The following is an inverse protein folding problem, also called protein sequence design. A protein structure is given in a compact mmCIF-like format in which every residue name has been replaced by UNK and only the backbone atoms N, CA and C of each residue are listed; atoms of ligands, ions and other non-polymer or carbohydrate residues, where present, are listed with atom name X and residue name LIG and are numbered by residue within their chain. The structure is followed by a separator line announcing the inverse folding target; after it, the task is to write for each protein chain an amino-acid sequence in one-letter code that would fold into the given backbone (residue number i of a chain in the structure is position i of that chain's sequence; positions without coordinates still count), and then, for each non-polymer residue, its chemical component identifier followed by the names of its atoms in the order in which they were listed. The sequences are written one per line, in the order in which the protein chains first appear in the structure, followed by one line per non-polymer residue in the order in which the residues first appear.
data_IF_244412678394
#
_entry.id   IF_244412678394
#
_cell.length_a   1.000
_cell.length_b   1.000
_cell.length_c   1.000
_cell.angle_alpha   90.00
_cell.angle_beta   90.00
_cell.angle_gamma   90.00
#
_symmetry.space_group_name_H-M   'P 1'
#
loop_
_entity.id
_entity.type
_entity.pdbx_description
1 polymer ?
#
# COMPACT_ATOMS: atom_id res chain seq x y z
N UNK A 1 -14.97 -6.61 -19.16
CA UNK A 1 -16.28 -6.97 -17.97
C UNK A 1 -15.37 -6.52 -16.58
N UNK A 2 -15.78 -5.38 -16.17
CA UNK A 2 -15.64 -5.44 -15.16
C UNK A 2 -15.72 -6.36 -13.83
N UNK A 3 -15.01 -7.08 -12.86
CA UNK A 3 -15.50 -7.87 -12.27
C UNK A 3 -15.54 -6.67 -11.01
N UNK A 4 -16.98 -6.09 -10.78
CA UNK A 4 -17.52 -5.95 -9.75
C UNK A 4 -17.03 -6.31 -8.45
N UNK A 5 -16.74 -6.06 -7.59
CA UNK A 5 -16.46 -6.61 -5.87
C UNK A 5 -17.67 -7.07 -5.20
N UNK A 6 -17.86 -8.29 -5.82
CA UNK A 6 -19.26 -8.50 -4.94
C UNK A 6 -19.51 -8.35 -3.39
N UNK A 7 -18.51 -8.83 -2.83
CA UNK A 7 -18.38 -8.53 -1.14
C UNK A 7 -18.51 -6.93 -0.88
N UNK A 8 -18.65 -6.14 -1.48
CA UNK A 8 -18.87 -4.54 -0.98
C UNK A 8 -20.51 -3.93 -0.80
N UNK A 9 -21.01 -4.69 -0.25
CA UNK A 9 -22.34 -4.31 0.56
C UNK A 9 -22.34 -3.76 1.71
N UNK A 10 -21.85 -2.39 2.11
CA UNK A 10 -21.81 -1.72 3.21
C UNK A 10 -23.14 -1.12 3.68
N UNK A 11 -24.05 -1.16 5.08
CA UNK A 11 -24.89 -1.43 5.85
C UNK A 11 -25.43 -0.10 6.17
N UNK A 12 -24.42 1.05 5.95
CA UNK A 12 -24.98 2.53 6.16
C UNK A 12 -23.84 3.51 4.95
N UNK A 13 -24.81 4.19 4.29
CA UNK A 13 -24.25 5.27 3.26
C UNK A 13 -24.99 6.22 3.56
N UNK A 14 -24.26 7.59 4.50
CA UNK A 14 -24.55 8.72 3.70
C UNK A 14 -24.00 9.60 2.51
N UNK A 15 -24.21 9.51 1.68
CA UNK A 15 -24.39 10.54 0.50
C UNK A 15 -24.07 11.46 0.80
N UNK A 16 -23.43 13.09 0.51
CA UNK A 16 -23.96 13.86 0.20
C UNK A 16 -23.35 14.45 -1.21
N UNK A 17 -24.11 15.05 -2.01
CA UNK A 17 -24.00 15.08 -3.08
C UNK A 17 -24.30 17.12 -3.23
N UNK A 18 -22.67 17.68 -3.14
CA UNK A 18 -22.79 19.36 -3.59
C UNK A 18 -22.18 19.79 -4.87
N UNK A 19 -22.87 19.91 -5.99
CA UNK A 19 -22.04 20.38 -6.77
C UNK A 19 -21.89 21.66 -6.46
N UNK A 20 -20.26 22.11 -6.98
CA UNK A 20 -19.38 23.00 -6.65
C UNK A 20 -19.85 23.78 -7.70
N UNK A 21 -19.71 25.41 -7.49
CA UNK A 21 -19.97 26.69 -8.75
C UNK A 21 -19.16 26.40 -10.07
N UNK A 22 -18.58 25.03 -10.43
CA UNK A 22 -17.49 25.22 -11.26
C UNK A 22 -17.89 23.86 -11.93
N UNK A 23 -18.98 23.26 -11.60
CA UNK A 23 -19.58 21.82 -12.21
C UNK A 23 -18.13 20.99 -11.78
N UNK A 24 -17.73 20.60 -11.27
CA UNK A 24 -16.61 19.60 -10.83
C UNK A 24 -18.02 18.85 -9.72
N UNK A 25 -18.00 17.48 -9.34
CA UNK A 25 -18.68 16.82 -9.02
C UNK A 25 -17.96 16.44 -7.53
N UNK A 26 -18.53 17.07 -6.56
CA UNK A 26 -18.27 16.59 -5.01
C UNK A 26 -18.97 15.50 -4.61
N UNK A 27 -18.51 14.66 -3.88
CA UNK A 27 -19.21 13.48 -3.06
C UNK A 27 -18.34 13.63 -1.85
N UNK A 28 -18.91 13.62 -0.94
CA UNK A 28 -18.48 13.28 0.85
C UNK A 28 -19.32 11.95 1.37
N UNK A 29 -18.21 10.94 1.86
CA UNK A 29 -18.92 9.49 2.19
C UNK A 29 -18.58 9.19 3.59
N UNK A 30 -19.45 9.07 4.64
CA UNK A 30 -18.73 8.61 5.60
C UNK A 30 -18.83 7.11 5.65
N UNK A 31 -17.94 6.64 5.98
CA UNK A 31 -17.73 5.08 6.16
C UNK A 31 -17.64 4.55 7.52
N UNK A 32 -18.82 3.41 8.13
CA UNK A 32 -18.09 3.01 9.21
C UNK A 32 -17.53 1.63 9.14
N UNK A 33 -16.48 1.65 9.84
CA UNK A 33 -15.55 0.51 10.24
C UNK A 33 -15.80 -0.60 10.89
N UNK A 34 -15.64 -1.52 11.08
CA UNK A 34 -16.05 -3.04 11.50
C UNK A 34 -15.52 -3.30 13.06
N UNK A 35 -14.37 -2.73 12.71
CA UNK A 35 -13.13 -2.61 14.02
C UNK A 35 -12.57 -1.28 13.96
N UNK A 36 -11.27 -1.26 15.18
CA UNK A 36 -10.90 0.02 15.00
C UNK A 36 -9.88 0.04 14.18
N UNK A 37 -9.06 0.90 12.91
CA UNK A 37 -8.18 1.25 12.64
C UNK A 37 -7.63 2.52 13.02
N UNK A 38 -6.76 2.83 12.95
CA UNK A 38 -5.63 4.09 13.23
C UNK A 38 -5.11 4.16 11.72
N UNK A 39 -5.92 5.61 11.21
CA UNK A 39 -5.14 5.83 10.18
C UNK A 39 -4.06 6.59 9.90
N UNK A 40 -3.89 7.26 11.03
CA UNK A 40 -2.24 7.94 11.43
C UNK A 40 -1.38 6.76 11.51
N UNK A 41 -1.35 5.53 12.22
CA UNK A 41 -0.30 4.84 12.20
C UNK A 41 -0.38 4.03 11.17
N UNK A 42 -1.43 3.90 10.32
CA UNK A 42 -1.70 3.30 9.02
C UNK A 42 -0.63 3.80 7.89
N UNK A 43 -1.02 5.25 8.28
CA UNK A 43 -0.32 6.10 7.22
C UNK A 43 1.34 5.99 6.94
N UNK A 44 1.18 6.03 8.87
CA UNK A 44 3.10 6.49 8.93
C UNK A 44 3.68 4.76 9.30
N UNK A 45 3.34 3.85 8.69
CA UNK A 45 3.64 2.51 8.73
C UNK A 45 4.96 2.34 8.14
N UNK A 46 4.74 2.22 7.23
CA UNK A 46 6.42 2.52 5.73
C UNK A 46 6.13 3.32 5.10
N UNK A 47 7.42 3.75 4.20
CA UNK A 47 7.66 4.80 3.62
C UNK A 47 6.58 4.80 2.36
N UNK A 48 5.98 4.34 2.11
CA UNK A 48 4.55 4.84 1.08
C UNK A 48 3.98 6.08 0.70
N UNK A 49 3.64 6.56 1.73
CA UNK A 49 3.39 8.18 2.22
C UNK A 49 4.33 8.89 0.95
N UNK A 50 5.62 8.69 1.21
CA UNK A 50 6.71 9.67 0.51
C UNK A 50 6.62 9.81 -0.95
N UNK A 51 5.61 8.75 -1.39
CA UNK A 51 5.88 7.91 -3.09
C UNK A 51 4.96 8.78 -4.02
N UNK A 52 5.38 9.35 -4.61
CA UNK A 52 3.98 9.55 -5.70
C UNK A 52 3.06 8.63 -5.77
N UNK A 53 1.49 8.95 -5.69
CA UNK A 53 1.19 10.38 -6.19
C UNK A 53 0.45 10.38 -4.55
N UNK A 54 1.09 10.28 -3.25
CA UNK A 54 0.34 10.24 -2.00
C UNK A 54 0.61 11.70 -1.48
N UNK A 55 -0.33 12.39 -0.97
CA UNK A 55 -0.17 13.49 0.01
C UNK A 55 -0.68 13.59 1.11
N UNK A 56 0.25 13.79 2.11
CA UNK A 56 0.09 13.59 3.87
C UNK A 56 0.21 15.08 4.23
N UNK A 57 -1.11 15.27 4.75
CA UNK A 57 -1.17 16.82 5.39
C UNK A 57 -1.32 16.38 6.82
N UNK A 58 0.13 16.37 7.79
CA UNK A 58 0.36 15.83 9.38
C UNK A 58 -0.61 16.89 10.06
N UNK A 59 -1.23 18.41 9.66
CA UNK A 59 -1.33 19.35 10.73
C UNK A 59 -2.82 19.21 10.25
N UNK A 60 -3.51 18.57 9.52
CA UNK A 60 -4.87 18.33 8.82
C UNK A 60 -5.03 16.91 9.00
N UNK A 61 -4.54 15.76 9.60
CA UNK A 61 -4.85 14.46 9.39
C UNK A 61 -5.43 13.67 8.14
N UNK A 62 -4.56 14.11 7.12
CA UNK A 62 -5.49 14.21 5.29
C UNK A 62 -4.70 13.17 5.15
N UNK A 63 -5.10 12.36 4.43
CA UNK A 63 -4.13 11.29 3.46
C UNK A 63 -5.07 11.68 1.83
N UNK A 64 -4.36 12.16 1.00
CA UNK A 64 -4.98 12.45 -0.38
C UNK A 64 -4.32 11.73 -1.63
N UNK A 65 -4.14 11.58 -2.36
CA UNK A 65 -3.99 11.42 -3.70
C UNK A 65 -4.99 11.54 -5.07
N UNK A 66 -3.85 11.86 -6.40
CA UNK A 66 -5.30 11.93 -7.77
C UNK A 66 -4.97 10.28 -8.15
N UNK A 67 -6.35 9.86 -8.71
CA UNK A 67 -6.55 8.83 -9.43
C UNK A 67 -6.75 8.64 -10.90
N UNK A 68 -6.46 7.83 -10.89
CA UNK A 68 -7.61 7.33 -12.72
C UNK A 68 -8.04 6.02 -12.99
N UNK A 69 -9.25 5.65 -12.97
CA UNK A 69 -9.54 4.28 -12.86
C UNK A 69 -9.67 3.85 -14.66
N UNK A 70 -10.33 4.80 -15.22
CA UNK A 70 -10.63 4.83 -17.03
C UNK A 70 -9.29 5.08 -17.85
N UNK A 71 -7.80 5.68 -17.35
CA UNK A 71 -7.27 5.75 -18.23
C UNK A 71 -7.04 7.00 -18.73
N UNK A 72 -7.87 7.82 -18.20
CA UNK A 72 -8.78 9.34 -19.06
C UNK A 72 -8.78 10.42 -18.12
N UNK A 73 -9.54 9.57 -17.35
CA UNK A 73 -9.92 11.33 -16.43
C UNK A 73 -9.49 10.85 -14.79
N UNK A 74 -9.13 11.97 -14.43
CA UNK A 74 -8.32 12.62 -13.10
C UNK A 74 -9.21 12.75 -12.10
N UNK A 75 -9.62 11.72 -10.83
CA UNK A 75 -9.97 13.00 -10.29
C UNK A 75 -9.44 12.55 -8.65
N UNK A 76 -9.68 13.31 -7.46
CA UNK A 76 -8.79 13.23 -6.53
C UNK A 76 -9.75 12.41 -5.18
N UNK A 77 -8.86 12.21 -4.32
CA UNK A 77 -9.98 10.79 -2.80
C UNK A 77 -8.78 11.76 -2.34
N UNK A 78 -9.40 12.46 -1.00
CA UNK A 78 -9.23 12.46 -0.01
C UNK A 78 -9.42 11.67 1.27
N UNK A 79 -8.66 11.63 2.34
CA UNK A 79 -9.28 11.12 3.33
C UNK A 79 -9.44 10.96 4.84
N UNK A 80 -10.08 11.53 5.62
CA UNK A 80 -9.59 11.53 6.86
C UNK A 80 -10.54 11.01 7.73
N UNK A 81 -10.36 11.12 9.68
CA UNK A 81 -10.86 10.03 10.57
C UNK A 81 -10.51 10.83 11.54
N UNK A 82 -12.56 10.66 11.97
CA UNK A 82 -12.91 11.09 13.05
C UNK A 82 -13.02 10.69 14.18
N UNK A 83 -12.72 9.48 13.93
CA UNK A 83 -13.44 8.29 15.17
C UNK A 83 -12.24 6.97 14.69
N UNK A 84 -11.49 6.36 15.40
CA UNK A 84 -11.13 4.63 14.89
C UNK A 84 -12.16 4.23 14.11
N UNK A 85 -13.38 4.44 14.12
CA UNK A 85 -14.09 3.18 13.36
C UNK A 85 -15.23 3.68 12.79
N UNK A 86 -14.56 5.38 12.39
CA UNK A 86 -15.28 5.94 10.98
C UNK A 86 -14.08 6.55 10.51
N UNK A 87 -14.42 6.74 8.97
CA UNK A 87 -13.83 7.03 8.18
C UNK A 87 -14.28 8.51 7.37
N UNK A 88 -13.92 9.43 7.13
CA UNK A 88 -14.43 10.68 6.06
C UNK A 88 -13.83 10.36 4.45
N UNK A 89 -14.28 10.56 3.48
CA UNK A 89 -14.03 10.30 2.52
C UNK A 89 -14.38 11.22 1.40
N UNK A 90 -13.74 12.10 0.53
CA UNK A 90 -13.94 13.15 -0.20
C UNK A 90 -13.48 12.53 -1.73
N UNK A 91 -14.22 12.97 -2.29
CA UNK A 91 -14.25 12.46 -4.19
C UNK A 91 -14.05 13.92 -4.85
N UNK A 92 -13.18 14.51 -5.38
CA UNK A 92 -13.54 15.60 -6.39
C UNK A 92 -12.98 15.56 -7.70
N UNK A 93 -13.71 15.40 -8.63
CA UNK A 93 -13.94 15.67 -9.81
C UNK A 93 -14.98 15.56 -10.77
N UNK A 94 -14.69 15.86 -12.20
CA UNK A 94 -15.50 15.60 -12.87
C UNK A 94 -16.22 14.53 -13.25
N UNK A 95 -18.24 14.25 -12.73
CA UNK A 95 -18.46 13.44 -13.50
C UNK A 95 -18.66 11.93 -12.63
N UNK A 96 -18.54 12.62 -10.70
CA UNK A 96 -18.50 10.87 -10.03
C UNK A 96 -19.92 10.43 -9.72
N UNK A 97 -20.01 9.41 -10.01
CA UNK A 97 -21.45 8.54 -10.33
C UNK A 97 -21.39 7.48 -9.51
N UNK A 98 -22.47 7.00 -9.00
CA UNK A 98 -22.29 5.83 -8.29
C UNK A 98 -21.32 4.43 -8.51
N UNK A 99 -21.27 4.54 -10.01
CA UNK A 99 -19.76 2.97 -9.78
C UNK A 99 -18.90 3.66 -9.51
N UNK A 100 -18.39 4.90 -9.83
CA UNK A 100 -16.82 5.72 -9.29
C UNK A 100 -16.71 5.68 -7.76
N UNK A 101 -18.26 5.89 -7.65
CA UNK A 101 -18.10 5.78 -5.92
C UNK A 101 -17.70 4.56 -5.10
N UNK A 102 -18.59 3.59 -5.87
CA UNK A 102 -18.00 1.88 -5.11
C UNK A 102 -16.83 1.81 -5.68
N UNK A 103 -16.05 1.97 -6.89
CA UNK A 103 -14.31 1.66 -6.90
C UNK A 103 -13.74 2.33 -5.54
N UNK A 104 -13.73 3.87 -5.72
CA UNK A 104 -13.38 4.53 -4.71
C UNK A 104 -13.03 3.94 -3.13
N UNK A 105 -14.40 3.64 -2.79
CA UNK A 105 -14.87 2.84 -1.23
C UNK A 105 -13.88 1.03 -1.76
N UNK A 106 -13.77 0.77 -2.97
CA UNK A 106 -12.77 -0.48 -3.07
C UNK A 106 -11.33 0.06 -2.80
N UNK A 107 -11.01 1.05 -3.26
CA UNK A 107 -9.44 1.32 -2.98
C UNK A 107 -9.19 1.87 -1.67
N UNK A 108 -10.34 2.73 -1.24
CA UNK A 108 -9.55 2.97 0.35
C UNK A 108 -9.83 2.26 1.06
N UNK A 109 -10.55 0.96 1.38
CA UNK A 109 -10.35 -0.51 2.44
C UNK A 109 -9.11 -1.12 1.67
N UNK A 110 -8.67 -0.91 0.74
CA UNK A 110 -7.10 -1.53 0.19
C UNK A 110 -5.72 -0.46 0.98
N UNK A 111 -6.54 0.84 0.74
CA UNK A 111 -4.89 1.62 0.91
C UNK A 111 -5.36 1.69 2.88
N UNK A 112 -6.35 2.01 4.00
CA UNK A 112 -6.24 1.41 5.11
C UNK A 112 -6.08 -0.08 5.67
N UNK A 113 -5.74 -0.93 4.57
CA UNK A 113 -5.80 -2.89 5.19
C UNK A 113 -6.97 -3.02 6.15
N UNK A 114 -7.90 -2.72 5.52
CA UNK A 114 -9.62 -3.10 5.86
C UNK A 114 -9.71 -4.62 5.91
N UNK A 115 -9.13 -4.69 4.83
CA UNK A 115 -9.26 -6.79 4.26
C UNK A 115 -8.78 -7.22 5.31
N UNK A 116 -7.75 -6.82 5.92
CA UNK A 116 -7.41 -7.66 6.79
C UNK A 116 -7.66 -7.82 8.02
N UNK A 117 -7.98 -9.02 8.60
CA UNK A 117 -8.62 -9.64 9.66
C UNK A 117 -7.29 -9.71 11.31
N UNK A 118 -7.28 -9.21 11.75
CA UNK A 118 -6.17 -8.85 13.57
C UNK A 118 -6.20 -10.02 14.33
N UNK A 119 -7.22 -10.53 14.20
CA UNK A 119 -7.86 -11.57 15.20
C UNK A 119 -6.79 -12.51 15.77
N UNK A 120 -5.79 -13.50 14.79
CA UNK A 120 -5.00 -14.26 14.94
C UNK A 120 -3.82 -13.26 15.16
N UNK A 121 -3.57 -12.65 14.61
CA UNK A 121 -2.29 -11.43 15.26
C UNK A 121 -2.24 -10.98 16.57
N UNK A 122 -3.47 -10.69 16.77
CA UNK A 122 -3.78 -10.24 18.37
C UNK A 122 -3.23 -11.56 19.07
N UNK A 123 -4.00 -12.55 19.26
CA UNK A 123 -3.87 -13.94 19.61
C UNK A 123 -2.33 -14.86 19.93
N UNK A 124 -1.70 -14.86 18.53
CA UNK A 124 -0.02 -14.75 18.97
C UNK A 124 0.59 -13.45 19.69
N UNK A 125 0.11 -12.10 19.41
CA UNK A 125 0.98 -11.35 19.94
C UNK A 125 0.80 -11.41 21.72
N UNK A 126 -0.41 -11.38 22.28
CA UNK A 126 -0.66 -11.62 23.95
C UNK A 126 0.34 -12.92 24.22
N UNK A 127 0.97 -13.48 23.19
CA UNK A 127 1.51 -14.82 24.05
C UNK A 127 2.97 -13.91 24.17
N UNK A 128 3.51 -13.43 23.10
CA UNK A 128 4.85 -12.99 22.63
C UNK A 128 5.06 -11.44 22.87
N UNK A 129 4.27 -10.54 22.69
CA UNK A 129 4.67 -9.08 23.34
C UNK A 129 2.93 -8.90 23.58
N UNK A 130 2.84 -7.93 25.02
CA UNK A 130 1.05 -7.92 25.19
C UNK A 130 1.20 -6.28 24.96
N UNK A 131 2.29 -5.40 24.68
CA UNK A 131 2.19 -3.67 24.13
C UNK A 131 1.79 -4.27 22.47
N UNK A 132 2.60 -5.08 21.74
CA UNK A 132 2.11 -5.54 20.84
C UNK A 132 0.62 -5.65 20.39
N UNK A 133 0.32 -6.62 20.66
CA UNK A 133 -1.29 -7.06 21.07
C UNK A 133 -2.24 -5.92 21.43
N UNK A 134 -1.72 -4.93 22.02
CA UNK A 134 -2.81 -4.11 22.25
C UNK A 134 -2.68 -2.77 21.50
N UNK A 135 -1.19 -2.25 20.92
CA UNK A 135 -1.38 -1.50 20.02
C UNK A 135 -2.00 -2.27 18.26
N UNK A 136 -2.26 -3.10 18.05
CA UNK A 136 -3.32 -4.21 16.88
C UNK A 136 -4.54 -3.50 17.34
N UNK A 137 -4.95 -3.89 18.50
CA UNK A 137 -5.97 -3.78 18.80
C UNK A 137 -6.83 -2.51 19.47
N UNK A 138 -5.79 -1.40 19.45
CA UNK A 138 -6.14 0.04 19.29
C UNK A 138 -6.03 0.62 17.84
N UNK A 139 -6.32 -0.40 16.76
CA UNK A 139 -6.71 -0.08 15.36
C UNK A 139 -5.08 0.07 14.70
N UNK A 140 -3.81 0.03 15.36
CA UNK A 140 -2.57 -0.24 14.62
C UNK A 140 -1.98 -1.20 14.00
N UNK A 141 -0.73 -1.51 13.58
CA UNK A 141 -0.70 -3.02 12.82
C UNK A 141 -0.70 -3.24 11.11
N UNK A 142 -1.88 -2.02 10.73
CA UNK A 142 -1.99 -1.96 9.75
C UNK A 142 -0.91 -1.67 8.65
N UNK A 143 -0.70 -1.38 7.42
CA UNK A 143 0.10 -1.38 6.17
C UNK A 143 -0.62 -0.38 5.52
N UNK A 144 -0.20 1.04 4.94
CA UNK A 144 -0.69 1.53 3.73
C UNK A 144 -0.82 1.06 2.52
N UNK A 145 -1.55 0.44 1.98
CA UNK A 145 -1.25 -0.09 0.22
C UNK A 145 -1.45 0.80 -0.30
N UNK A 146 -1.10 1.05 -1.34
CA UNK A 146 -1.20 1.54 -2.74
C UNK A 146 -2.42 0.99 -3.48
N UNK A 147 -3.10 1.74 -4.16
CA UNK A 147 -4.79 1.71 -5.07
C UNK A 147 -4.78 0.20 -5.20
N UNK A 148 -3.35 -0.22 -6.32
CA UNK A 148 -3.04 -1.56 -6.89
C UNK A 148 -2.27 -2.53 -6.11
N UNK A 149 -2.31 -3.82 -6.50
CA UNK A 149 -0.87 -4.79 -6.22
C UNK A 149 -0.04 -4.08 -7.29
N UNK A 150 0.08 -4.30 -8.29
CA UNK A 150 0.92 -3.46 -9.29
C UNK A 150 1.56 -2.34 -9.11
N UNK A 151 0.64 -1.22 -8.51
CA UNK A 151 2.00 0.19 -8.26
C UNK A 151 2.63 -0.32 -6.60
N UNK A 152 2.22 -1.22 -5.99
CA UNK A 152 2.77 -1.78 -4.53
C UNK A 152 4.25 -2.73 -5.33
N UNK A 153 4.03 -3.46 -6.31
CA UNK A 153 5.22 -4.15 -6.43
C UNK A 153 5.77 -3.36 -7.25
N UNK A 154 5.72 -2.31 -8.27
CA UNK A 154 6.36 -1.37 -9.47
C UNK A 154 7.13 -0.25 -8.21
N UNK A 155 6.53 -0.10 -6.88
CA UNK A 155 7.04 0.92 -6.08
C UNK A 155 8.51 -0.02 -5.19
N UNK A 156 8.07 -1.26 -4.96
CA UNK A 156 8.54 -2.20 -4.62
C UNK A 156 10.44 -2.59 -5.26
N UNK A 157 9.78 -2.42 -6.49
CA UNK A 157 10.81 -2.71 -7.53
C UNK A 157 11.89 -1.08 -8.13
N UNK A 158 11.47 0.19 -7.80
CA UNK A 158 12.09 1.03 -7.66
C UNK A 158 12.78 1.28 -5.99
N UNK A 159 12.92 0.53 -5.07
CA UNK A 159 13.41 0.64 -3.81
C UNK A 159 14.86 0.14 -4.15
N UNK A 160 15.11 -0.74 -5.11
CA UNK A 160 15.95 -2.08 -5.16
C UNK A 160 17.16 -1.28 -5.15
N UNK A 161 18.17 -1.57 -4.50
CA UNK A 161 19.67 -1.19 -5.16
C UNK A 161 19.99 0.07 -4.85
N UNK A 162 19.14 1.04 -4.33
CA UNK A 162 19.10 2.72 -4.23
C UNK A 162 18.94 3.60 -2.98
N UNK A 163 19.18 4.45 -3.19
CA UNK A 163 18.92 5.53 -1.57
C UNK A 163 17.21 6.39 -1.93
N UNK A 164 16.88 6.28 -1.18
CA UNK A 164 14.95 6.95 -0.79
C UNK A 164 15.01 7.51 -1.37
N UNK A 165 15.77 8.89 -2.12
CA UNK A 165 15.51 10.17 -2.86
C UNK A 165 14.92 9.29 -4.31
N UNK A 166 16.15 8.71 -4.63
CA UNK A 166 16.27 8.32 -6.16
C UNK A 166 15.03 7.56 -6.49
N UNK A 167 14.56 6.77 -5.03
CA UNK A 167 12.93 5.91 -5.72
C UNK A 167 12.02 7.12 -5.40
N UNK A 168 12.33 8.00 -4.59
CA UNK A 168 10.87 9.21 -4.71
C UNK A 168 10.90 9.92 -6.23
N UNK A 169 12.06 10.05 -6.97
CA UNK A 169 12.24 10.76 -7.69
C UNK A 169 11.77 9.93 -9.21
N UNK A 170 11.91 8.32 -8.92
CA UNK A 170 11.75 7.58 -10.22
C UNK A 170 10.42 7.28 -10.30
N UNK A 171 9.78 7.60 -8.75
CA UNK A 171 8.05 7.01 -8.76
C UNK A 171 7.48 8.39 -9.20
N UNK A 172 8.08 9.42 -8.99
CA UNK A 172 7.21 10.82 -9.13
C UNK A 172 7.22 10.82 -10.93
N UNK A 173 8.63 10.57 -11.30
CA UNK A 173 8.64 10.45 -12.61
C UNK A 173 7.43 9.65 -13.47
N UNK A 174 7.67 8.16 -13.13
CA UNK A 174 6.33 7.13 -13.09
C UNK A 174 4.82 8.05 -13.64
N UNK A 175 4.97 8.85 -12.16
CA UNK A 175 3.38 9.53 -12.06
C UNK A 175 3.27 10.93 -13.50
N UNK A 176 4.80 11.27 -13.62
CA UNK A 176 4.38 12.46 -14.05
C UNK A 176 4.38 12.36 -15.78
N UNK A 177 5.18 11.44 -15.99
CA UNK A 177 5.60 11.03 -17.51
C UNK A 177 5.06 9.83 -17.95
N UNK A 178 4.41 9.24 -17.59
CA UNK A 178 3.39 8.08 -18.15
C UNK A 178 2.25 8.47 -17.58
N UNK A 179 1.93 8.35 -16.30
CA UNK A 179 0.21 8.70 -14.92
C UNK A 179 -0.24 9.24 -15.71
N UNK A 180 0.17 10.93 -16.09
CA UNK A 180 -0.75 12.04 -16.70
C UNK A 180 -1.09 12.58 -15.12
N UNK A 181 -0.26 12.32 -14.16
CA UNK A 181 -0.93 12.50 -12.74
C UNK A 181 -0.95 11.79 -11.41
N UNK A 182 -1.75 10.39 -12.20
CA UNK A 182 -2.14 9.52 -11.28
C UNK A 182 -1.19 8.05 -11.27
N UNK A 183 -0.88 7.48 -10.77
CA UNK A 183 0.18 6.05 -10.86
C UNK A 183 -0.71 5.40 -12.10
N UNK A 184 0.89 5.20 -13.29
CA UNK A 184 0.60 4.52 -14.26
C UNK A 184 -0.12 2.91 -14.08
N UNK A 185 -1.02 3.08 -15.15
CA UNK A 185 -1.37 1.43 -15.31
C UNK A 185 -0.39 0.62 -16.04
N UNK A 186 -0.64 -0.93 -16.01
CA UNK A 186 0.21 -2.20 -16.09
C UNK A 186 -0.29 -1.83 -18.20
N UNK A 187 -0.93 -1.34 -18.48
CA UNK A 187 -1.06 -1.11 -19.65
C UNK A 187 -0.37 -0.07 -20.13
N UNK A 188 -0.58 1.46 -19.74
CA UNK A 188 0.51 2.52 -20.06
C UNK A 188 2.10 2.24 -19.11
N UNK A 189 2.32 1.51 -18.85
CA UNK A 189 3.25 0.47 -18.48
C UNK A 189 3.98 0.16 -19.96
N UNK A 190 3.26 -1.11 -20.56
CA UNK A 190 3.62 -1.45 -21.53
C UNK A 190 3.71 -1.10 -22.73
N UNK A 191 2.60 0.29 -23.03
CA UNK A 191 2.49 0.71 -24.27
C UNK A 191 3.75 1.72 -24.99
N UNK A 192 4.39 2.24 -23.28
CA UNK A 192 5.52 3.47 -23.23
C UNK A 192 6.83 2.55 -23.45
N UNK A 193 7.09 1.23 -23.66
CA UNK A 193 8.26 0.61 -23.99
C UNK A 193 10.03 0.67 -22.71
N UNK A 194 10.17 -0.25 -22.67
CA UNK A 194 11.61 -0.04 -21.71
C UNK A 194 11.94 1.71 -22.11
N UNK A 195 12.48 1.62 -23.18
CA UNK A 195 13.14 2.95 -23.63
C UNK A 195 12.73 4.04 -22.87
N UNK A 196 11.48 4.73 -23.31
CA UNK A 196 10.57 5.64 -21.77
C UNK A 196 10.66 5.10 -20.47
N UNK A 197 10.85 4.29 -19.77
CA UNK A 197 11.09 3.81 -18.68
C UNK A 197 12.73 4.18 -18.04
N UNK A 198 13.45 3.89 -18.78
CA UNK A 198 14.60 4.42 -18.84
C UNK A 198 15.03 5.91 -19.27
N UNK A 199 14.57 6.38 -19.95
CA UNK A 199 14.98 7.91 -20.38
C UNK A 199 14.38 8.94 -19.68
N UNK A 200 13.23 8.75 -19.76
CA UNK A 200 12.47 9.49 -18.84
C UNK A 200 11.82 9.35 -17.46
N UNK A 201 11.74 8.35 -17.09
CA UNK A 201 11.29 7.62 -15.63
C UNK A 201 12.58 7.79 -14.47
N UNK A 202 13.91 7.48 -15.60
CA UNK A 202 14.93 7.33 -14.83
C UNK A 202 15.27 5.96 -14.27
N UNK A 203 14.94 4.99 -14.28
CA UNK A 203 14.41 3.40 -14.14
C UNK A 203 15.81 2.77 -14.31
N UNK A 204 16.74 3.45 -15.25
CA UNK A 204 17.86 2.61 -15.30
C UNK A 204 17.81 1.04 -15.45
N UNK A 205 18.29 -0.05 -14.65
CA UNK A 205 18.62 -1.51 -14.73
C UNK A 205 16.93 -1.99 -14.65
N UNK A 206 16.36 -1.05 -13.90
CA UNK A 206 14.91 -1.41 -13.14
C UNK A 206 14.20 -1.34 -14.88
N UNK A 207 14.41 -1.02 -15.32
CA UNK A 207 13.85 -0.75 -16.39
C UNK A 207 13.41 -1.84 -17.41
N UNK A 208 14.06 -2.75 -17.70
CA UNK A 208 13.86 -3.99 -18.35
C UNK A 208 13.02 -5.26 -17.07
N UNK A 209 13.26 -4.66 -16.02
CA UNK A 209 12.24 -5.69 -14.98
C UNK A 209 11.31 -5.60 -14.76
N UNK A 210 10.56 -4.05 -15.05
CA UNK A 210 9.85 -3.83 -14.58
C UNK A 210 8.73 -4.13 -16.18
N UNK A 211 9.52 -3.79 -17.04
CA UNK A 211 8.62 -4.27 -18.54
C UNK A 211 8.59 -5.79 -18.43
N UNK A 212 9.48 -6.50 -17.98
CA UNK A 212 9.10 -8.31 -18.13
C UNK A 212 8.30 -8.78 -17.53
N UNK A 213 8.51 -7.97 -15.31
CA UNK A 213 7.32 -8.06 -14.93
C UNK A 213 5.77 -7.70 -14.95
N UNK A 214 5.99 -6.60 -15.94
CA UNK A 214 4.13 -6.09 -16.47
C UNK A 214 3.52 -6.83 -17.32
N UNK A 215 4.61 -7.47 -18.24
CA UNK A 215 4.20 -8.25 -19.39
C UNK A 215 3.82 -9.84 -19.29
N UNK A 216 4.75 -10.44 -18.11
CA UNK A 216 4.14 -11.92 -17.46
C UNK A 216 2.56 -11.57 -16.90
N UNK A 217 2.93 -11.00 -15.53
CA UNK A 217 1.67 -10.43 -14.67
C UNK A 217 0.30 -10.83 -15.94
N UNK A 218 0.47 -9.05 -17.08
CA UNK A 218 -0.93 -9.51 -17.76
C UNK A 218 -0.94 -10.91 -18.59
N UNK A 219 0.36 -11.26 -18.95
CA UNK A 219 0.00 -12.75 -20.24
C UNK A 219 -0.47 -13.74 -18.73
N UNK A 220 -0.23 -14.11 -17.99
CA UNK A 220 -0.81 -15.16 -17.14
C UNK A 220 -1.77 -14.67 -16.47
N UNK A 221 -2.33 -13.23 -16.62
CA UNK A 221 -3.13 -13.12 -15.71
C UNK A 221 -3.43 -13.25 -14.44
N UNK A 222 -2.54 -12.54 -13.62
CA UNK A 222 -2.17 -13.09 -12.83
C UNK A 222 -2.69 -10.62 -12.23
N UNK A 223 -2.76 -10.09 -13.12
CA UNK A 223 -3.00 -8.96 -12.72
C UNK A 223 -4.15 -8.30 -13.82
N UNK A 224 -4.57 -7.61 -13.24
CA UNK A 224 -6.21 -6.59 -14.04
C UNK A 224 -5.08 -5.61 -15.27
N UNK A 225 -6.14 -5.45 -16.06
CA UNK A 225 -5.24 -3.89 -17.05
C UNK A 225 -5.49 -2.93 -15.80
N UNK A 226 -6.33 -2.70 -14.97
CA UNK A 226 -5.96 -1.65 -13.97
C UNK A 226 -4.86 -1.87 -13.09
N UNK A 227 -4.67 -3.13 -12.55
CA UNK A 227 -3.41 -3.46 -12.05
C UNK A 227 -3.84 -3.86 -11.05
N UNK A 228 -4.89 -4.50 -10.59
CA UNK A 228 -5.67 -5.43 -9.42
C UNK A 228 -5.46 -6.85 -9.73
N UNK A 229 -4.70 -7.48 -8.08
CA UNK A 229 -4.33 -8.73 -8.21
C UNK A 229 -6.00 -10.29 -8.53
N UNK A 230 -5.55 -11.22 -9.34
CA UNK A 230 -6.70 -11.86 -9.37
C UNK A 230 -7.02 -12.27 -8.07
N UNK A 231 -8.48 -12.98 -8.36
CA UNK A 231 -9.22 -13.44 -6.77
C UNK A 231 -8.26 -14.84 -6.88
N UNK A 232 -7.78 -15.11 -5.24
CA UNK A 232 -7.27 -16.05 -4.58
C UNK A 232 -5.76 -15.48 -4.23
N UNK A 233 -5.53 -14.35 -4.66
CA UNK A 233 -4.23 -13.57 -4.47
C UNK A 233 -2.35 -13.86 -4.79
N UNK A 234 -1.19 -13.78 -4.64
CA UNK A 234 -0.44 -14.25 -5.03
C UNK A 234 0.83 -14.53 -3.98
N UNK A 235 1.29 -15.63 -4.29
CA UNK A 235 1.88 -16.75 -3.10
C UNK A 235 3.61 -16.16 -2.91
N UNK A 236 4.45 -15.66 -1.79
CA UNK A 236 5.30 -15.97 -1.82
C UNK A 236 6.22 -16.53 -2.92
N UNK A 237 6.38 -17.60 -2.85
CA UNK A 237 6.97 -18.22 -3.87
C UNK A 237 6.64 -17.78 -5.60
N UNK A 238 5.50 -17.31 -5.87
CA UNK A 238 5.07 -16.81 -7.39
C UNK A 238 5.02 -15.70 -7.81
N UNK A 239 5.67 -14.92 -6.35
CA UNK A 239 6.55 -13.69 -6.10
C UNK A 239 8.03 -13.69 -6.82
N UNK A 240 8.67 -14.41 -6.03
CA UNK A 240 10.40 -15.01 -6.40
C UNK A 240 10.21 -15.27 -7.50
N UNK A 241 9.52 -15.77 -8.15
CA UNK A 241 8.96 -16.77 -9.61
C UNK A 241 9.21 -15.40 -10.49
N UNK A 242 8.95 -14.19 -10.38
CA UNK A 242 8.80 -12.93 -11.31
C UNK A 242 10.33 -11.94 -11.61
N UNK A 243 10.57 -12.46 -12.61
CA UNK A 243 11.98 -11.89 -12.94
C UNK A 243 12.56 -10.86 -12.86
N UNK A 244 13.61 -10.49 -11.98
CA UNK A 244 13.89 -9.34 -11.37
C UNK A 244 13.28 -9.20 -9.63
N UNK A 245 12.72 -9.84 -9.32
CA UNK A 245 11.89 -10.06 -7.54
C UNK A 245 12.80 -11.12 -6.99
N UNK A 246 13.40 -10.15 -6.20
CA UNK A 246 14.54 -11.04 -5.10
C UNK A 246 13.82 -11.32 -3.85
N UNK A 247 14.15 -12.30 -2.74
CA UNK A 247 13.14 -12.34 -1.79
C UNK A 247 13.24 -10.69 -0.68
N UNK A 248 13.92 -9.97 -1.12
CA UNK A 248 13.50 -8.80 -0.15
C UNK A 248 12.46 -8.13 -1.08
N UNK A 249 12.25 -8.12 -2.27
CA UNK A 249 11.09 -7.16 -2.84
C UNK A 249 10.00 -8.82 -2.98
N UNK A 250 9.92 -9.41 -2.53
CA UNK A 250 8.91 -10.49 -2.71
C UNK A 250 8.03 -10.76 -1.34
N UNK A 251 9.19 -10.25 0.16
CA UNK A 251 8.41 -10.54 1.44
C UNK A 251 8.30 -8.91 1.38
N UNK A 252 8.16 -7.68 0.86
CA UNK A 252 7.24 -6.08 0.83
C UNK A 252 6.83 -6.65 0.52
N UNK A 253 6.70 -6.86 -0.64
CA UNK A 253 5.00 -7.11 -1.50
C UNK A 253 4.13 -8.15 -1.00
N UNK A 254 4.85 -9.38 -0.57
CA UNK A 254 3.60 -10.66 0.28
C UNK A 254 3.59 -9.55 1.95
N UNK A 255 4.38 -9.18 2.57
CA UNK A 255 3.43 -8.27 3.72
C UNK A 255 2.52 -7.13 3.01
N UNK A 256 2.12 -6.41 2.13
CA UNK A 256 1.45 -5.70 1.38
C UNK A 256 0.04 -6.39 1.34
N UNK A 257 0.41 -7.52 0.68
CA UNK A 257 -0.97 -8.23 0.69
C UNK A 257 -1.54 -9.56 1.76
N UNK A 258 -0.68 -8.67 3.07
CA UNK A 258 -1.01 -9.47 4.37
C UNK A 258 -0.23 -10.92 4.33
N UNK A 259 0.90 -11.53 4.26
CA UNK A 259 1.18 -12.54 4.11
C UNK A 259 2.50 -11.74 5.00
N UNK A 260 2.60 -11.94 6.24
CA UNK A 260 3.47 -11.70 7.44
C UNK A 260 4.07 -12.77 7.77
N UNK A 261 4.61 -13.65 7.02
CA UNK A 261 5.23 -15.14 7.20
C UNK A 261 6.93 -14.46 7.03
N UNK A 262 6.94 -13.73 6.53
CA UNK A 262 8.44 -13.47 5.72
C UNK A 262 9.21 -11.60 5.99
N UNK A 263 10.42 -11.46 6.86
CA UNK A 263 10.76 -10.38 6.88
C UNK A 263 11.67 -9.94 5.83
N UNK A 264 11.00 -9.00 5.12
CA UNK A 264 12.52 -8.23 4.17
C UNK A 264 13.51 -7.13 5.16
N UNK A 265 14.53 -8.52 5.03
CA UNK A 265 15.39 -7.94 5.72
C UNK A 265 16.67 -7.11 4.63
N UNK A 266 16.53 -6.12 4.90
CA UNK A 266 17.52 -4.80 4.47
C UNK A 266 18.47 -4.40 5.40
N UNK A 267 19.00 -2.86 5.15
CA UNK A 267 20.31 -2.23 5.92
C UNK A 267 19.31 -1.43 7.43
N UNK A 268 18.04 -1.67 7.16
CA UNK A 268 17.14 -0.85 8.82
C UNK A 268 16.72 -1.61 9.18
N UNK A 269 16.66 -3.27 8.59
CA UNK A 269 16.13 -3.66 9.57
C UNK A 269 17.47 -4.87 10.01
N UNK A 270 18.70 -4.54 9.91
CA UNK A 270 19.80 -5.17 9.88
C UNK A 270 20.33 -4.23 11.03
N UNK A 271 20.29 -2.97 11.15
CA UNK A 271 20.61 -1.92 11.96
C UNK A 271 19.97 -2.15 13.23
N UNK A 272 18.76 -2.13 13.18
CA UNK A 272 18.21 -2.68 14.14
C UNK A 272 17.69 -3.51 15.16
N UNK A 273 18.06 -4.43 14.25
CA UNK A 273 18.23 -6.30 14.87
C UNK A 273 19.77 -6.02 15.33
N UNK A 274 20.82 -5.46 14.75
CA UNK A 274 21.90 -5.69 15.54
C UNK A 274 22.23 -4.55 16.91
N UNK A 275 21.96 -3.16 16.60
CA UNK A 275 21.51 -2.26 17.73
C UNK A 275 20.51 -2.94 19.09
N UNK A 276 19.67 -3.54 19.13
CA UNK A 276 18.51 -4.03 19.95
C UNK A 276 19.18 -5.26 20.15
N UNK A 277 19.20 -6.30 19.60
CA UNK A 277 19.41 -7.78 20.13
C UNK A 277 20.32 -8.55 19.97
N UNK A 278 21.83 -7.69 19.34
CA UNK A 278 22.87 -8.04 18.71
C UNK A 278 22.90 -9.22 17.43
N UNK A 279 21.93 -8.92 16.55
CA UNK A 279 22.06 -10.25 16.09
C UNK A 279 22.30 -9.53 14.14
N UNK A 280 22.92 -11.02 13.70
CA UNK A 280 23.33 -10.20 12.44
C UNK A 280 22.19 -10.99 11.59
N UNK A 281 22.48 -10.32 10.00
CA UNK A 281 21.00 -10.32 9.12
C UNK A 281 20.38 -11.84 9.07
N UNK A 282 21.55 -12.62 8.95
CA UNK A 282 21.26 -14.13 8.78
C UNK A 282 20.30 -14.60 9.91
N UNK A 283 20.45 -14.38 11.17
CA UNK A 283 19.52 -14.93 12.09
C UNK A 283 18.39 -13.57 12.48
N UNK A 284 17.66 -12.93 11.73
CA UNK A 284 16.69 -12.25 12.02
C UNK A 284 15.63 -13.13 11.79
N UNK A 285 15.08 -13.81 11.02
CA UNK A 285 14.39 -14.46 10.53
C UNK A 285 14.50 -15.75 11.99
N UNK A 286 15.08 -16.32 12.13
CA UNK A 286 15.43 -17.30 13.21
C UNK A 286 14.58 -16.84 14.72
N UNK A 287 15.16 -15.37 14.85
CA UNK A 287 14.75 -14.50 16.24
C UNK A 287 13.47 -14.29 16.02
N UNK A 288 12.81 -14.46 15.35
CA UNK A 288 11.33 -13.74 15.14
C UNK A 288 10.33 -15.69 14.83
N UNK A 289 11.26 -16.58 14.34
CA UNK A 289 10.34 -17.66 14.44
C UNK A 289 8.92 -18.19 15.48
N UNK A 290 9.13 -18.12 16.51
CA UNK A 290 8.04 -18.09 17.24
C UNK A 290 6.61 -17.00 17.23
N UNK A 291 7.07 -16.09 16.26
CA UNK A 291 5.78 -15.46 15.96
C UNK A 291 4.63 -16.14 14.96
N UNK A 292 5.58 -17.59 14.41
CA UNK A 292 4.65 -18.12 13.20
C UNK A 292 4.29 -16.91 12.21
N UNK A 293 3.08 -17.45 11.10
CA UNK A 293 3.07 -16.58 10.36
C UNK A 293 2.92 -14.80 10.40
N UNK A 294 3.28 -14.70 11.36
CA UNK A 294 3.36 -12.80 11.87
C UNK A 294 4.56 -12.70 12.48
N UNK A 295 5.76 -12.85 11.88
CA UNK A 295 6.82 -12.62 12.08
C UNK A 295 7.53 -11.27 11.68
N UNK A 296 7.17 -10.77 10.83
CA UNK A 296 7.05 -9.56 10.46
C UNK A 296 6.37 -8.48 10.83
N UNK A 297 5.28 -8.83 11.56
CA UNK A 297 4.64 -7.74 12.61
C UNK A 297 5.31 -8.07 14.01
N UNK A 298 5.90 -8.81 14.33
CA UNK A 298 6.71 -9.06 15.43
C UNK A 298 8.00 -8.30 15.12
N UNK A 299 8.43 -8.34 14.70
CA UNK A 299 9.63 -7.51 14.57
C UNK A 299 8.70 -5.81 13.99
N UNK A 300 8.29 -5.34 13.12
CA UNK A 300 7.97 -4.42 13.01
C UNK A 300 6.81 -3.41 14.04
N UNK A 301 6.61 -4.16 14.42
CA UNK A 301 5.55 -3.39 15.72
C UNK A 301 6.44 -3.70 17.06
N UNK A 302 7.12 -4.11 17.53
CA UNK A 302 8.27 -3.87 18.34
C UNK A 302 9.14 -2.92 17.72
N UNK A 303 9.86 -2.52 16.74
CA UNK A 303 10.66 -1.42 16.49
C UNK A 303 9.43 -0.18 16.56
N UNK A 304 8.45 -0.04 16.11
CA UNK A 304 7.78 1.27 16.22
C UNK A 304 7.37 1.18 17.71
N UNK A 305 6.95 0.15 18.89
CA UNK A 305 6.88 0.51 20.03
C UNK A 305 7.84 1.09 20.81
N UNK A 306 9.17 1.04 20.15
CA UNK A 306 10.53 1.19 20.81
C UNK A 306 10.73 2.89 20.49
N UNK A 307 10.53 2.79 19.19
CA UNK A 307 10.64 4.16 18.69
C UNK A 307 10.04 4.98 18.99
N UNK A 308 8.78 5.06 19.99
CA UNK A 308 7.67 5.61 20.57
C UNK A 308 8.16 6.18 21.90
N UNK A 309 8.61 4.87 22.39
CA UNK A 309 9.28 4.88 23.88
C UNK A 309 10.54 6.09 23.85
N UNK A 310 11.06 5.88 22.90
CA UNK A 310 12.50 6.96 22.73
C UNK A 310 11.90 8.28 22.51
N UNK A 311 10.72 9.17 22.56
CA UNK A 311 10.27 10.20 21.66
C UNK A 311 9.68 10.62 23.05
N UNK A 312 8.93 10.09 24.08
CA UNK A 312 8.52 10.24 25.15
C UNK A 312 9.32 10.42 26.52
N UNK A 313 10.09 9.67 26.40
CA UNK A 313 11.45 10.06 27.84
C UNK A 313 12.37 11.46 28.58
#
# INVERSE_FOLDING_TARGET
MLHICYKCRLSKRKLVYTPDTEGAGLVDINLQLPVPISLVDTVNSHGWVNLAPWNWDSDQLELSRPECIDGRTIFTVTVNQSTLTNIDIRIAGQAVDDLLTDRVLCLVKRWISMDWNPSDAINIARKMDVRVAQLIADGGGRFLRSSTFYEDLVKTICTVNTNWNSTKRMVKLLVEEIGNGAFPTPLMIADCGEAALRQRCKLGFRSPVLMNATTELLSEHVISDSGDLRPGGISYQELLSIRGVGPYSASHVAMLEHDFSHIPVDSEVSKYCEEKYLLKPDQVAGFFESWGDYRFLGYKLSRILDQRNWIGG
#
